data_IF_747287718822
#
_entry.id   IF_747287718822
#
_cell.length_a   1.000
_cell.length_b   1.000
_cell.length_c   1.000
_cell.angle_alpha   90.00
_cell.angle_beta   90.00
_cell.angle_gamma   90.00
#
_symmetry.space_group_name_H-M   'P 1'
#
loop_
_entity.id
_entity.type
_entity.pdbx_description
1 polymer ?
#
# COMPACT_ATOMS: atom_id res chain seq x y z
N UNK A 1 3.52 -5.18 -11.50
CA UNK A 1 3.95 -3.83 -10.87
C UNK A 1 3.47 -2.74 -10.75
N UNK A 2 4.06 -2.49 -12.05
CA UNK A 2 4.11 -0.94 -12.10
C UNK A 2 3.07 -0.03 -11.95
N UNK A 3 1.69 -0.69 -12.13
CA UNK A 3 0.09 0.16 -11.86
C UNK A 3 -0.13 -0.27 -10.64
N UNK A 4 0.39 -0.93 -9.99
CA UNK A 4 0.55 -1.47 -8.18
C UNK A 4 1.14 -0.12 -7.45
N UNK A 5 2.57 -0.15 -7.77
CA UNK A 5 3.38 1.27 -7.11
C UNK A 5 2.49 2.76 -7.78
N UNK A 6 2.31 2.68 -8.54
CA UNK A 6 1.29 3.94 -8.77
C UNK A 6 0.05 4.29 -8.06
N UNK A 7 -0.86 3.14 -8.32
CA UNK A 7 -1.96 3.03 -7.19
C UNK A 7 -1.78 3.48 -5.82
N UNK A 8 -0.62 2.71 -4.77
CA UNK A 8 -0.06 3.13 -3.49
C UNK A 8 0.30 4.42 -3.60
N UNK A 9 1.04 5.20 -4.57
CA UNK A 9 1.05 6.40 -4.59
C UNK A 9 0.28 7.38 -4.87
N UNK A 10 -0.98 7.27 -5.57
CA UNK A 10 -1.84 7.79 -5.62
C UNK A 10 -2.76 7.93 -4.19
N UNK A 11 -2.79 6.45 -3.69
CA UNK A 11 -3.39 6.52 -2.53
C UNK A 11 -2.57 7.45 -1.72
N UNK A 12 -1.47 7.29 -0.99
CA UNK A 12 -0.70 8.23 -0.45
C UNK A 12 -1.07 9.61 -0.62
N UNK A 13 -1.18 10.15 -1.70
CA UNK A 13 -1.26 11.26 -2.16
C UNK A 13 -2.86 12.06 -1.20
N UNK A 14 -3.69 10.87 -2.19
CA UNK A 14 -5.40 11.41 -1.66
C UNK A 14 -5.35 10.92 0.03
N UNK A 15 -4.77 10.41 0.31
CA UNK A 15 -4.92 10.15 1.93
C UNK A 15 -4.32 11.29 2.68
N UNK A 16 -3.59 11.44 2.02
CA UNK A 16 -2.85 13.00 2.65
C UNK A 16 -3.68 13.77 2.33
N UNK A 17 -3.97 14.37 1.37
CA UNK A 17 -4.68 15.79 0.99
C UNK A 17 -6.38 15.24 1.71
N UNK A 18 -6.96 14.28 1.73
CA UNK A 18 -8.37 14.28 2.36
C UNK A 18 -7.92 13.61 3.63
N UNK A 19 -7.40 14.19 4.80
CA UNK A 19 -7.22 13.69 5.73
C UNK A 19 -8.48 13.78 6.92
N UNK A 20 -9.17 14.85 6.79
CA UNK A 20 -10.52 15.33 7.84
C UNK A 20 -11.60 13.88 7.05
N UNK A 21 -11.74 13.23 5.64
CA UNK A 21 -12.50 12.36 5.51
C UNK A 21 -12.56 11.49 5.80
N UNK A 22 -10.90 11.36 5.86
CA UNK A 22 -10.60 9.44 5.89
C UNK A 22 -10.66 9.36 7.45
N UNK A 23 -10.36 10.35 8.42
CA UNK A 23 -10.82 9.83 9.60
C UNK A 23 -11.57 10.21 10.40
N UNK A 24 -12.96 10.67 10.02
CA UNK A 24 -14.39 10.80 10.10
C UNK A 24 -15.39 8.95 10.29
N UNK A 25 -14.29 8.38 9.32
CA UNK A 25 -14.84 7.14 9.26
C UNK A 25 -13.66 6.02 9.54
N UNK A 26 -13.07 6.53 10.18
CA UNK A 26 -11.84 5.52 10.60
C UNK A 26 -12.48 5.29 12.25
N UNK A 27 -12.39 3.71 11.81
CA UNK A 27 -13.07 2.39 12.67
C UNK A 27 -12.16 1.34 12.65
N UNK A 28 -11.01 1.21 12.79
CA UNK A 28 -9.84 0.91 13.02
C UNK A 28 -9.71 0.69 14.78
N UNK A 29 -9.91 -0.24 15.46
CA UNK A 29 -9.62 -0.55 16.56
C UNK A 29 -8.46 -0.91 17.47
N UNK A 30 -7.70 -1.25 16.31
CA UNK A 30 -6.36 -1.51 16.39
C UNK A 30 -5.27 -0.72 16.56
N UNK A 31 -5.62 0.08 15.46
CA UNK A 31 -4.92 1.25 14.98
C UNK A 31 -4.99 2.62 14.56
N UNK A 32 -4.34 3.61 15.54
CA UNK A 32 -4.81 4.91 15.52
C UNK A 32 -4.92 5.37 13.98
N UNK A 33 -5.79 6.67 13.43
CA UNK A 33 -5.89 7.01 12.65
C UNK A 33 -4.08 7.98 11.91
N UNK A 34 -3.89 8.71 13.26
CA UNK A 34 -2.74 9.16 13.22
C UNK A 34 -1.29 7.96 12.82
N UNK A 35 -1.08 7.20 13.43
CA UNK A 35 -0.23 6.14 13.44
C UNK A 35 -0.31 5.16 11.87
N UNK A 36 -1.70 5.10 11.16
CA UNK A 36 -1.66 4.78 9.61
C UNK A 36 -1.54 5.86 8.91
N UNK A 37 -1.63 7.22 9.27
CA UNK A 37 -0.95 8.11 8.22
C UNK A 37 0.27 8.64 8.17
N UNK A 38 0.90 8.25 9.32
CA UNK A 38 2.66 8.20 9.54
C UNK A 38 3.11 7.12 8.37
N UNK A 39 2.53 5.51 8.55
CA UNK A 39 2.67 4.65 7.78
C UNK A 39 2.79 4.85 6.27
N UNK A 40 1.75 6.01 5.76
CA UNK A 40 1.18 5.97 4.37
C UNK A 40 2.39 7.21 3.93
N UNK A 41 2.58 7.88 4.87
CA UNK A 41 3.66 8.85 4.78
C UNK A 41 5.17 8.26 4.75
N UNK A 42 5.98 7.30 5.14
CA UNK A 42 6.85 6.47 5.09
C UNK A 42 6.50 5.91 3.88
N UNK A 43 6.28 4.92 3.53
CA UNK A 43 5.85 4.18 2.14
C UNK A 43 5.80 5.32 1.07
N UNK A 44 5.33 6.25 1.25
CA UNK A 44 5.29 7.16 -0.09
C UNK A 44 6.79 7.52 0.03
N UNK A 45 7.48 7.97 1.10
CA UNK A 45 8.78 8.38 1.13
C UNK A 45 9.70 7.21 0.37
N UNK A 46 9.79 6.01 0.87
CA UNK A 46 10.33 4.89 0.07
C UNK A 46 9.98 4.89 -1.43
N UNK A 47 8.80 4.80 -1.73
CA UNK A 47 8.78 4.96 -3.40
C UNK A 47 8.96 6.28 -3.93
N UNK A 48 9.37 7.03 -3.61
CA UNK A 48 9.97 8.28 -4.32
C UNK A 48 11.27 8.35 -4.04
N UNK A 49 11.77 7.37 -3.53
CA UNK A 49 13.23 7.29 -3.60
C UNK A 49 13.32 6.04 -4.39
N UNK A 50 12.86 4.94 -4.26
CA UNK A 50 13.25 3.73 -4.72
C UNK A 50 12.60 3.06 -5.76
N UNK A 51 11.37 4.15 -6.67
CA UNK A 51 10.33 3.43 -7.65
C UNK A 51 10.95 2.70 -8.87
N UNK A 52 12.23 3.31 -9.30
CA UNK A 52 12.25 3.00 -10.70
C UNK A 52 13.01 1.76 -10.34
N UNK A 53 14.03 1.93 -9.11
CA UNK A 53 14.23 0.46 -8.42
C UNK A 53 13.86 -0.81 -8.80
N UNK A 54 12.51 -0.24 -7.53
CA UNK A 54 11.56 -1.76 -7.25
C UNK A 54 11.34 -2.24 -8.51
N UNK A 55 10.79 -1.26 -9.82
CA UNK A 55 10.02 -1.63 -10.74
C UNK A 55 11.02 -2.79 -12.01
N UNK A 56 12.41 -2.58 -11.58
CA UNK A 56 12.93 -3.39 -11.76
C UNK A 56 13.41 -4.66 -11.10
N UNK A 57 13.59 -4.49 -9.71
CA UNK A 57 13.90 -5.92 -9.05
C UNK A 57 13.00 -5.76 -8.06
N UNK A 58 11.93 -6.89 -8.10
CA UNK A 58 10.52 -7.33 -6.73
C UNK A 58 11.76 -7.45 -5.87
N UNK A 59 12.97 -7.91 -5.29
CA UNK A 59 13.64 -7.99 -4.27
C UNK A 59 13.62 -6.57 -3.40
N UNK A 60 13.89 -5.89 -4.38
CA UNK A 60 14.18 -4.32 -3.89
C UNK A 60 12.67 -3.89 -3.30
N UNK A 61 11.68 -4.15 -3.88
CA UNK A 61 10.52 -3.99 -3.37
C UNK A 61 9.98 -5.13 -1.92
N UNK A 62 10.20 -5.73 -1.64
CA UNK A 62 10.29 -6.25 -0.63
C UNK A 62 11.45 -5.99 0.63
N UNK A 63 12.84 -5.51 0.13
CA UNK A 63 13.52 -5.21 1.13
C UNK A 63 13.38 -4.07 1.68
N UNK A 64 12.49 -3.10 0.84
CA UNK A 64 12.23 -1.62 1.18
C UNK A 64 10.74 -1.17 1.88
N UNK A 65 9.95 -1.79 1.46
CA UNK A 65 8.44 -1.99 2.26
C UNK A 65 8.16 -3.01 2.71
N UNK A 66 8.73 -4.00 3.20
CA UNK A 66 8.83 -5.00 4.06
C UNK A 66 9.34 -5.31 5.41
N UNK A 67 10.75 -4.12 5.83
CA UNK A 67 11.01 -4.42 6.56
C UNK A 67 10.53 -3.97 7.86
N UNK A 68 9.53 -2.26 7.72
CA UNK A 68 9.24 -2.08 8.99
C UNK A 68 7.42 -2.58 9.05
N UNK A 69 6.66 -1.51 9.88
CA UNK A 69 5.43 -1.75 9.75
C UNK A 69 4.43 -1.50 8.60
N UNK A 70 5.43 -0.58 8.03
CA UNK A 70 4.77 -0.20 6.29
C UNK A 70 4.14 -1.14 5.45
N UNK A 71 5.06 -2.70 6.42
CA UNK A 71 4.55 -4.06 5.71
C UNK A 71 2.79 -3.85 5.49
N UNK A 72 2.18 -3.64 6.80
CA UNK A 72 0.74 -3.40 7.16
C UNK A 72 0.28 -2.51 6.07
N UNK A 73 0.38 -1.28 5.90
CA UNK A 73 0.30 -0.27 5.13
C UNK A 73 -0.16 -0.72 3.50
N UNK A 74 0.70 -1.20 3.31
CA UNK A 74 1.69 -2.35 1.71
C UNK A 74 0.57 -3.10 1.24
N UNK A 75 0.24 -4.07 2.39
CA UNK A 75 -0.52 -5.17 2.01
C UNK A 75 -1.88 -5.25 1.91
N UNK A 76 -2.19 -3.86 3.07
CA UNK A 76 -3.86 -3.44 2.89
C UNK A 76 -4.09 -2.42 1.42
N UNK A 77 -2.90 -2.33 1.17
CA UNK A 77 -3.19 -1.51 -0.67
C UNK A 77 -2.92 -2.51 -1.20
N UNK A 78 -2.18 -3.78 -1.68
CA UNK A 78 -2.10 -4.88 -2.44
C UNK A 78 -3.49 -5.53 -1.96
N UNK A 79 -3.87 -6.24 -1.15
CA UNK A 79 -5.29 -6.48 -1.22
C UNK A 79 -6.66 -5.48 -1.66
N UNK A 80 -6.40 -4.24 -1.53
CA UNK A 80 -7.31 -3.24 -2.13
C UNK A 80 -7.29 -3.17 -3.53
N UNK A 81 -6.54 -3.43 -4.00
CA UNK A 81 -5.61 -2.90 -5.03
C UNK A 81 -6.36 -4.33 -6.20
N UNK A 82 -5.88 -5.78 -5.70
CA UNK A 82 -6.92 -6.93 -5.70
C UNK A 82 -8.01 -6.74 -6.10
N UNK A 83 -8.68 -6.71 -5.22
CA UNK A 83 -10.23 -6.40 -5.34
C UNK A 83 -10.80 -5.38 -6.31
N UNK A 84 -10.31 -4.26 -6.40
CA UNK A 84 -11.10 -3.25 -6.93
C UNK A 84 -10.28 -2.73 -8.30
N UNK A 85 -8.67 -2.82 -8.39
CA UNK A 85 -8.07 -1.82 -9.60
C UNK A 85 -7.10 -2.55 -10.21
N UNK A 86 -6.78 -4.26 -10.21
CA UNK A 86 -6.14 -5.21 -10.50
C UNK A 86 -7.17 -5.32 -12.11
N UNK A 87 -7.02 -5.33 -13.25
CA UNK A 87 -7.50 -6.83 -14.63
C UNK A 87 -6.79 -7.70 -14.43
N UNK A 88 -5.71 -8.01 -13.78
CA UNK A 88 -4.83 -9.48 -13.82
C UNK A 88 -5.39 -10.36 -12.83
N UNK A 89 -6.44 -11.43 -13.52
CA UNK A 89 -7.18 -12.60 -12.54
C UNK A 89 -5.92 -13.22 -11.77
N UNK A 90 -4.69 -13.64 -12.30
CA UNK A 90 -3.49 -14.29 -11.73
C UNK A 90 -3.03 -13.60 -10.31
N UNK A 91 -3.11 -12.46 -10.35
CA UNK A 91 -2.56 -11.59 -9.68
C UNK A 91 -3.78 -11.88 -8.32
N UNK A 92 -5.06 -11.30 -8.57
CA UNK A 92 -6.28 -11.75 -7.67
C UNK A 92 -5.83 -13.01 -7.39
N UNK A 93 -5.78 -13.87 -7.70
CA UNK A 93 -5.99 -15.64 -7.24
C UNK A 93 -4.57 -15.40 -5.93
N UNK A 94 -3.21 -15.31 -6.76
CA UNK A 94 -2.55 -15.19 -5.47
C UNK A 94 -2.79 -14.00 -4.07
N UNK A 95 -3.64 -12.86 -4.86
CA UNK A 95 -3.30 -12.60 -3.54
C UNK A 95 -4.17 -12.74 -2.35
N UNK A 96 -5.31 -13.21 -2.93
CA UNK A 96 -6.58 -14.20 -2.61
C UNK A 96 -5.75 -14.99 -1.68
N UNK A 97 -5.39 -15.82 -2.48
CA UNK A 97 -4.56 -17.45 -1.71
C UNK A 97 -3.38 -16.88 -0.38
N UNK A 98 -3.10 -15.38 -0.34
CA UNK A 98 -1.41 -15.45 0.43
C UNK A 98 -2.60 -14.34 1.71
N UNK A 99 -3.85 -13.51 1.55
CA UNK A 99 -3.88 -12.55 2.59
C UNK A 99 -5.72 -12.99 2.90
N UNK A 100 -6.43 -13.71 2.20
CA UNK A 100 -7.85 -14.15 2.76
C UNK A 100 -7.79 -15.63 2.05
N UNK A 101 -7.01 -16.33 2.87
CA UNK A 101 -7.54 -17.98 3.25
C UNK A 101 -8.99 -18.60 3.41
#
# INVERSE_FOLDING_TARGET
MPMLLEDISLFCEDFKANKQHYRKGWDSGFMSFDYWQNLAGETAGILKRHKVNMLRSSRVFSDQLYFTYTSLFVTNRIVKYAAKGSQNEKFKQAVNLLFNP
#
